data_IF_544971819048
#
_entry.id   IF_544971819048
#
_cell.length_a   1.000
_cell.length_b   1.000
_cell.length_c   1.000
_cell.angle_alpha   90.00
_cell.angle_beta   90.00
_cell.angle_gamma   90.00
#
_symmetry.space_group_name_H-M   'P 1'
#
loop_
_entity.id
_entity.type
_entity.pdbx_description
1 polymer ?
#
# COMPACT_ATOMS: atom_id res chain seq x y z
N UNK A 1 -9.62 28.16 -9.70
CA UNK A 1 -9.49 26.55 -9.30
C UNK A 1 -7.50 26.73 -8.96
N UNK A 2 -7.41 27.41 -7.65
CA UNK A 2 -5.64 27.87 -7.09
C UNK A 2 -5.47 26.40 -7.35
N UNK A 3 -4.25 26.52 -7.84
CA UNK A 3 -3.04 25.22 -7.49
C UNK A 3 -2.33 25.47 -6.81
N UNK A 4 -2.59 25.04 -5.01
CA UNK A 4 -1.53 24.82 -4.35
C UNK A 4 -0.41 24.43 -4.83
N UNK A 5 0.69 24.72 -4.00
CA UNK A 5 2.39 23.83 -4.33
C UNK A 5 2.21 23.20 -3.89
N UNK A 6 2.93 21.79 -4.74
CA UNK A 6 2.74 20.67 -5.21
C UNK A 6 3.37 20.21 -3.63
N UNK A 7 4.20 20.67 -2.63
CA UNK A 7 4.92 20.21 -1.08
C UNK A 7 3.72 19.49 -0.10
N UNK A 8 2.52 20.38 -0.15
CA UNK A 8 1.32 20.04 0.87
C UNK A 8 0.62 18.85 0.58
N UNK A 9 0.26 18.66 -0.68
CA UNK A 9 -0.58 17.74 -1.25
C UNK A 9 0.27 15.98 -1.20
N UNK A 10 1.68 16.06 -0.76
CA UNK A 10 2.18 15.19 -0.44
C UNK A 10 1.98 14.32 1.17
N UNK A 11 1.95 15.36 2.06
CA UNK A 11 1.69 14.99 3.37
C UNK A 11 0.08 14.13 3.49
N UNK A 12 -0.72 14.82 3.06
CA UNK A 12 -2.07 13.50 3.36
C UNK A 12 -2.26 12.85 3.08
N UNK A 13 -1.63 12.87 0.83
CA UNK A 13 -1.97 11.16 0.73
C UNK A 13 -0.38 10.10 1.04
N UNK A 14 0.83 10.76 1.96
CA UNK A 14 1.49 10.13 2.69
C UNK A 14 0.81 9.07 3.79
N UNK A 15 0.08 10.47 4.72
CA UNK A 15 -0.35 10.27 5.62
C UNK A 15 -1.63 8.94 5.78
N UNK A 16 -2.14 9.31 4.81
CA UNK A 16 -3.36 8.39 4.72
C UNK A 16 -3.16 7.17 3.99
N UNK A 17 -1.67 6.71 3.38
CA UNK A 17 -1.04 5.94 3.02
C UNK A 17 -0.25 4.81 4.56
N UNK A 18 0.03 6.00 5.38
CA UNK A 18 0.51 4.78 6.68
C UNK A 18 0.12 4.73 7.16
N UNK A 19 -1.44 5.58 7.60
CA UNK A 19 -2.77 4.97 7.96
C UNK A 19 -3.35 3.69 7.85
N UNK A 20 -3.47 3.64 6.40
CA UNK A 20 -4.18 2.27 5.70
C UNK A 20 -3.06 1.26 6.14
N UNK A 21 -2.18 1.26 5.67
CA UNK A 21 -1.44 0.36 5.95
C UNK A 21 -1.05 -0.23 7.46
N UNK A 22 -1.32 0.67 8.44
CA UNK A 22 -1.35 0.39 9.98
C UNK A 22 -2.68 -0.44 10.38
N UNK A 23 -3.86 -0.16 9.55
CA UNK A 23 -5.03 -1.21 9.82
C UNK A 23 -4.94 -2.24 9.61
N UNK A 24 -4.06 -2.47 8.34
CA UNK A 24 -3.32 -3.47 7.52
C UNK A 24 -3.12 -4.85 8.36
N UNK A 25 -1.72 -4.26 8.88
CA UNK A 25 -0.51 -4.40 10.22
C UNK A 25 -1.70 -5.17 11.16
N UNK A 26 -2.88 -4.01 11.86
CA UNK A 26 -3.65 -4.68 12.58
C UNK A 26 -4.39 -5.71 12.51
N UNK A 27 -4.89 -6.39 11.27
CA UNK A 27 -5.52 -7.52 10.91
C UNK A 27 -6.65 -7.07 10.12
N UNK A 28 -7.10 -5.46 9.26
CA UNK A 28 -7.78 -4.99 8.61
C UNK A 28 -8.88 -4.38 9.01
N UNK A 29 -9.90 -3.62 8.65
CA UNK A 29 -10.97 -2.15 9.50
C UNK A 29 -12.03 -3.38 10.46
N UNK A 30 -12.24 -4.80 10.74
CA UNK A 30 -12.64 -5.54 11.63
C UNK A 30 -12.19 -5.47 12.45
N UNK A 31 -10.87 -5.76 12.78
CA UNK A 31 -10.55 -5.85 13.97
C UNK A 31 -10.31 -4.28 15.12
N UNK A 32 -10.27 -2.80 13.85
CA UNK A 32 -10.62 -1.81 14.43
C UNK A 32 -11.96 -1.81 15.31
N UNK A 33 -12.82 -2.36 14.61
CA UNK A 33 -14.45 -2.20 15.13
C UNK A 33 -14.25 -3.30 16.22
N UNK A 34 -14.38 -4.59 16.21
CA UNK A 34 -14.13 -5.42 17.12
C UNK A 34 -13.03 -4.76 19.15
N UNK A 35 -12.41 -4.17 18.61
CA UNK A 35 -11.87 -2.96 19.58
C UNK A 35 -12.49 -1.65 20.25
N UNK A 36 -13.62 -1.66 19.86
CA UNK A 36 -14.76 -0.67 20.79
C UNK A 36 -14.76 0.54 21.04
N UNK A 37 -13.67 1.21 20.22
CA UNK A 37 -13.24 2.51 21.12
C UNK A 37 -12.83 3.49 20.40
N UNK A 38 -13.65 4.46 19.94
CA UNK A 38 -14.06 5.53 19.16
C UNK A 38 -12.14 6.56 19.10
N UNK A 39 -11.52 6.47 20.19
CA UNK A 39 -10.44 7.36 19.91
C UNK A 39 -9.49 6.89 19.34
N UNK A 40 -9.10 5.40 18.55
CA UNK A 40 -8.24 4.70 18.04
C UNK A 40 -8.35 5.19 15.98
N UNK A 41 -8.97 5.68 15.92
CA UNK A 41 -8.85 6.12 14.64
C UNK A 41 -8.25 8.46 14.70
N UNK A 42 -8.63 8.97 15.71
CA UNK A 42 -8.30 10.17 15.71
C UNK A 42 -6.80 9.78 15.90
N UNK A 43 -6.21 9.17 17.05
CA UNK A 43 -5.21 8.26 17.72
C UNK A 43 -3.92 7.96 16.75
N UNK A 44 -4.49 7.12 15.65
CA UNK A 44 -3.52 6.32 14.71
C UNK A 44 -3.30 7.27 13.26
N UNK A 45 -4.38 7.76 13.00
CA UNK A 45 -4.23 9.54 11.62
C UNK A 45 -3.13 9.90 12.34
N UNK A 46 -3.13 10.65 13.81
CA UNK A 46 -2.25 11.71 14.48
C UNK A 46 -1.35 11.65 14.52
N UNK A 47 -0.63 10.03 14.60
CA UNK A 47 0.28 9.25 14.88
C UNK A 47 0.76 9.31 13.06
N UNK A 48 0.02 8.97 12.23
CA UNK A 48 0.31 8.61 10.63
C UNK A 48 1.19 10.21 10.46
N UNK A 49 0.05 10.82 10.66
CA UNK A 49 0.68 12.33 10.35
C UNK A 49 2.03 12.95 10.54
N UNK A 50 2.27 12.48 12.24
CA UNK A 50 3.39 12.72 12.95
C UNK A 50 4.69 12.15 12.49
N UNK A 51 4.56 10.78 11.88
CA UNK A 51 5.46 10.46 11.36
C UNK A 51 6.18 10.84 9.95
N UNK A 52 5.23 11.25 9.10
CA UNK A 52 5.44 11.62 8.10
C UNK A 52 5.71 12.89 8.04
N UNK A 53 5.44 13.71 8.88
CA UNK A 53 6.11 15.34 9.19
C UNK A 53 7.50 14.79 9.47
N UNK A 54 7.86 13.86 10.53
CA UNK A 54 8.85 13.88 10.87
C UNK A 54 9.75 12.95 10.12
N UNK A 55 9.03 11.74 9.01
CA UNK A 55 10.67 11.49 8.59
C UNK A 55 11.01 12.30 6.78
N UNK A 56 9.82 12.63 6.60
CA UNK A 56 10.14 13.57 5.25
C UNK A 56 10.49 14.77 5.11
N UNK A 57 9.54 15.23 5.91
CA UNK A 57 9.81 16.72 6.38
C UNK A 57 10.81 17.34 7.49
N UNK A 58 11.55 16.33 8.31
CA UNK A 58 12.53 16.89 9.86
C UNK A 58 11.99 17.74 10.77
N UNK A 59 10.37 17.38 11.08
CA UNK A 59 9.68 18.50 11.37
C UNK A 59 10.12 18.12 13.23
N UNK A 60 10.33 18.82 13.88
CA UNK A 60 10.49 18.87 15.47
C UNK A 60 9.72 18.45 16.51
N UNK A 61 8.71 17.84 17.42
CA UNK A 61 7.69 17.30 18.10
C UNK A 61 7.02 18.71 18.42
N UNK A 62 7.76 19.91 18.60
CA UNK A 62 6.98 21.22 18.90
C UNK A 62 6.14 21.77 17.38
N UNK A 63 6.66 21.14 16.52
CA UNK A 63 6.52 21.64 14.96
C UNK A 63 5.13 20.62 15.07
N UNK A 64 5.26 19.74 14.65
CA UNK A 64 4.11 18.65 14.74
C UNK A 64 3.29 18.82 15.75
N UNK A 65 3.53 19.22 16.81
CA UNK A 65 2.61 19.45 17.66
C UNK A 65 1.18 20.45 17.52
N UNK A 66 2.19 21.57 17.02
CA UNK A 66 1.13 23.14 16.65
C UNK A 66 0.47 22.53 15.52
N UNK A 67 0.96 21.80 14.27
CA UNK A 67 0.08 21.60 13.39
C UNK A 67 -0.58 20.88 13.22
N UNK A 68 -0.52 19.83 14.28
CA UNK A 68 -1.94 18.96 14.33
C UNK A 68 -2.86 18.87 15.53
N UNK A 69 -2.41 20.31 16.39
CA UNK A 69 -3.33 20.42 17.33
C UNK A 69 -3.33 19.69 18.19
N UNK A 70 -2.09 18.67 18.90
CA UNK A 70 -1.39 18.07 19.70
C UNK A 70 -0.82 18.31 21.15
N UNK A 71 -0.74 18.16 21.89
CA UNK A 71 0.60 18.50 23.28
C UNK A 71 1.67 17.83 22.32
N UNK A 72 3.07 18.61 22.52
CA UNK A 72 4.59 18.31 22.94
C UNK A 72 4.57 16.97 22.99
N UNK A 73 4.03 16.60 24.48
CA UNK A 73 4.10 15.87 24.91
C UNK A 73 3.82 13.93 24.19
N UNK A 74 2.27 14.25 23.62
CA UNK A 74 1.61 13.61 22.76
C UNK A 74 2.59 13.37 21.63
N UNK A 75 2.72 14.59 20.33
CA UNK A 75 4.33 14.38 19.59
C UNK A 75 5.02 13.64 20.18
N UNK A 76 5.96 14.03 21.34
CA UNK A 76 7.30 12.96 21.53
C UNK A 76 6.81 11.72 21.81
N UNK A 77 5.55 11.33 22.91
CA UNK A 77 4.92 10.13 22.92
C UNK A 77 4.76 9.37 21.63
N UNK A 78 4.22 9.66 20.18
CA UNK A 78 4.56 9.06 19.32
C UNK A 78 5.43 8.93 18.73
N UNK A 79 6.52 9.84 18.54
CA UNK A 79 7.73 9.71 17.82
C UNK A 79 8.71 8.67 18.46
N UNK A 80 8.87 8.35 19.89
CA UNK A 80 9.61 7.66 20.50
C UNK A 80 8.56 5.85 20.83
N UNK A 81 7.67 5.87 19.96
CA UNK A 81 6.99 4.69 20.22
C UNK A 81 7.80 3.34 19.83
N UNK A 82 8.09 2.23 20.50
CA UNK A 82 9.28 1.19 19.94
C UNK A 82 7.98 0.37 18.98
N UNK A 83 8.74 -0.01 17.67
CA UNK A 83 7.86 -0.79 16.91
C UNK A 83 7.75 -2.42 17.25
N UNK A 84 8.38 -2.62 17.98
CA UNK A 84 8.41 -4.24 18.31
C UNK A 84 7.84 -4.72 19.21
N UNK A 85 8.00 -3.82 20.47
CA UNK A 85 7.09 -3.85 21.68
C UNK A 85 5.58 -3.62 21.61
N UNK A 86 4.92 -2.99 20.07
CA UNK A 86 3.45 -3.21 19.65
C UNK A 86 2.85 -3.74 19.05
N UNK A 87 4.00 -4.84 18.18
CA UNK A 87 3.50 -5.87 17.79
C UNK A 87 3.41 -7.61 18.87
N UNK A 88 4.05 -7.16 20.08
CA UNK A 88 4.11 -8.37 21.15
C UNK A 88 2.78 -8.32 22.29
N UNK A 89 2.12 -6.55 22.19
CA UNK A 89 0.81 -6.39 22.87
C UNK A 89 0.08 -5.48 21.95
N UNK A 90 -0.39 -5.67 20.88
CA UNK A 90 -1.37 -5.23 20.01
C UNK A 90 -2.88 -6.11 21.24
N UNK A 91 -2.88 -5.12 22.51
CA UNK A 91 -4.06 -5.31 23.10
C UNK A 91 -4.60 -3.80 23.24
N UNK A 92 -5.62 -4.08 21.93
CA UNK A 92 -6.35 -2.37 21.84
C UNK A 92 -7.49 -2.34 22.80
N UNK A 93 -7.50 -3.19 23.82
CA UNK A 93 -8.43 -2.39 24.60
C UNK A 93 -7.72 -1.91 26.06
N UNK A 94 -6.64 -1.23 25.98
CA UNK A 94 -6.38 -0.22 27.00
C UNK A 94 -6.69 0.82 27.41
N UNK A 95 -7.26 0.77 28.28
CA UNK A 95 -7.96 2.19 28.73
C UNK A 95 -7.11 3.16 29.10
N UNK A 96 -5.93 3.59 28.65
CA UNK A 96 -4.96 4.41 29.38
C UNK A 96 -4.56 5.20 27.72
N UNK A 97 -4.99 6.09 27.67
CA UNK A 97 -4.23 7.30 26.64
C UNK A 97 -3.31 7.51 26.60
N UNK A 98 -2.17 6.95 27.18
CA UNK A 98 -0.74 7.43 27.31
C UNK A 98 -0.50 6.42 26.43
N UNK A 99 -0.66 4.95 26.67
CA UNK A 99 -0.55 3.71 25.92
C UNK A 99 -1.13 3.42 24.72
N UNK A 100 -2.36 3.93 24.34
CA UNK A 100 -3.06 4.32 23.14
C UNK A 100 -2.06 4.97 22.05
N UNK A 101 -1.49 5.76 22.43
CA UNK A 101 -0.90 6.95 21.75
C UNK A 101 0.48 5.92 21.14
N UNK A 102 1.39 5.54 22.45
CA UNK A 102 2.34 4.84 21.83
C UNK A 102 2.10 3.33 21.18
N UNK A 103 0.98 3.09 21.16
CA UNK A 103 0.50 1.65 20.16
C UNK A 103 0.41 2.37 18.77
N UNK A 104 -0.77 3.12 18.71
CA UNK A 104 -0.67 4.26 17.80
C UNK A 104 0.57 4.86 16.66
N UNK A 105 1.52 5.12 17.72
CA UNK A 105 3.02 5.77 17.34
C UNK A 105 3.69 4.67 16.72
N UNK A 106 4.03 3.25 17.14
CA UNK A 106 4.42 2.03 17.31
C UNK A 106 3.78 1.17 15.62
N UNK A 107 2.60 1.21 15.36
CA UNK A 107 2.09 0.97 14.33
C UNK A 107 1.98 1.89 13.14
N UNK A 108 1.79 3.26 13.54
CA UNK A 108 2.28 4.04 12.43
C UNK A 108 3.98 4.11 11.85
N UNK A 109 4.54 4.42 12.73
CA UNK A 109 6.26 3.73 12.55
C UNK A 109 6.10 2.62 11.47
N UNK A 110 6.11 1.48 11.85
CA UNK A 110 5.92 -0.14 11.34
C UNK A 110 5.69 -0.36 10.02
N UNK A 111 4.03 0.63 9.51
CA UNK A 111 3.64 1.15 8.59
C UNK A 111 4.67 1.57 7.77
N UNK A 112 4.84 3.14 8.09
CA UNK A 112 5.83 4.05 7.20
C UNK A 112 6.94 3.17 6.53
N UNK A 113 7.82 1.96 7.90
CA UNK A 113 8.82 1.63 6.99
C UNK A 113 8.68 0.41 6.48
N UNK A 114 7.22 -0.42 6.26
CA UNK A 114 7.17 -1.49 5.12
C UNK A 114 6.69 -0.63 3.80
N UNK A 115 6.15 0.35 4.24
CA UNK A 115 6.23 1.40 2.38
C UNK A 115 7.39 1.89 2.08
N UNK A 116 8.27 2.00 2.81
CA UNK A 116 9.77 2.76 2.51
C UNK A 116 10.78 1.03 2.00
N UNK A 117 10.14 0.25 2.69
CA UNK A 117 11.12 -1.34 2.08
C UNK A 117 9.93 -1.80 0.80
N UNK A 118 9.01 -1.49 0.55
CA UNK A 118 8.78 -1.86 -0.67
C UNK A 118 7.03 -2.55 -0.91
N UNK A 119 6.87 -3.19 1.12
CA UNK A 119 5.71 -3.70 1.35
C UNK A 119 4.67 -3.08 1.19
N UNK A 120 4.36 -2.11 0.74
CA UNK A 120 2.77 -1.33 0.16
C UNK A 120 1.79 -1.94 -0.15
N UNK A 121 2.08 -3.72 -0.07
CA UNK A 121 0.67 -4.17 -0.77
C UNK A 121 -0.45 -4.20 -0.13
N UNK A 122 -1.11 -3.25 0.26
CA UNK A 122 -2.39 -2.99 0.48
C UNK A 122 -3.66 -3.55 -0.19
N UNK A 123 -4.45 -4.41 -0.03
CA UNK A 123 -5.41 -4.85 -0.73
C UNK A 123 -6.47 -3.74 -1.52
N UNK A 124 -6.48 -3.12 -0.59
CA UNK A 124 -7.55 -1.40 -1.22
C UNK A 124 -6.54 -1.00 -2.46
N UNK A 125 -5.46 -1.26 -2.35
CA UNK A 125 -4.75 -0.56 -3.48
C UNK A 125 -4.52 -1.15 -4.56
N UNK A 126 -4.64 -3.00 -4.39
CA UNK A 126 -4.95 -3.73 -5.51
C UNK A 126 -6.44 -3.61 -6.07
N UNK A 127 -7.69 -3.50 -5.67
CA UNK A 127 -8.84 -3.44 -5.81
C UNK A 127 -8.97 -2.00 -6.38
N UNK A 128 -8.64 -0.97 -5.96
CA UNK A 128 -8.55 0.25 -6.76
C UNK A 128 -7.78 0.52 -8.02
N UNK A 129 -6.79 -0.05 -8.11
CA UNK A 129 -6.14 -0.33 -9.32
C UNK A 129 -7.00 -1.61 -10.13
N UNK A 130 -7.27 -2.67 -9.70
CA UNK A 130 -8.38 -3.30 -10.33
C UNK A 130 -9.49 -2.51 -11.02
N UNK A 131 -10.04 -1.54 -10.56
CA UNK A 131 -11.57 -0.79 -11.00
C UNK A 131 -11.11 -0.03 -11.75
N UNK A 132 -9.95 0.76 -11.71
CA UNK A 132 -9.37 1.64 -12.64
C UNK A 132 -8.97 0.95 -13.67
N UNK A 133 -8.16 0.11 -13.98
CA UNK A 133 -7.57 -0.84 -14.54
C UNK A 133 -8.81 -1.43 -15.89
N UNK A 134 -9.92 -1.98 -15.38
CA UNK A 134 -10.88 -2.14 -15.65
C UNK A 134 -12.08 -1.03 -16.47
N UNK A 135 -12.07 0.09 -15.72
CA UNK A 135 -12.43 1.47 -16.71
C UNK A 135 -12.00 1.89 -17.69
N UNK A 136 -10.50 1.45 -17.94
CA UNK A 136 -9.50 1.88 -18.91
C UNK A 136 -9.58 0.78 -19.96
N UNK A 137 -9.92 -0.34 -19.94
CA UNK A 137 -9.99 -1.57 -20.66
C UNK A 137 -8.72 -2.04 -20.66
N UNK A 138 -7.88 -1.82 -19.16
CA UNK A 138 -6.66 -2.65 -19.09
C UNK A 138 -6.82 -3.57 -17.95
N UNK A 139 -7.55 -4.04 -17.62
CA UNK A 139 -7.58 -5.18 -16.39
C UNK A 139 -7.19 -6.30 -16.69
N UNK A 140 -6.72 -6.75 -17.86
CA UNK A 140 -6.26 -7.88 -18.11
C UNK A 140 -4.72 -7.56 -17.95
N UNK A 141 -4.01 -6.43 -17.92
CA UNK A 141 -2.85 -6.76 -17.53
C UNK A 141 -2.43 -6.80 -16.02
N UNK A 142 -3.59 -6.17 -15.17
CA UNK A 142 -3.80 -6.62 -13.39
C UNK A 142 -3.60 -7.63 -13.36
N UNK A 143 -4.72 -8.40 -14.14
CA UNK A 143 -4.66 -9.81 -14.21
C UNK A 143 -3.61 -10.66 -14.23
N UNK A 144 -2.49 -10.51 -15.43
CA UNK A 144 -1.35 -11.26 -15.72
C UNK A 144 -0.72 -10.97 -14.51
N UNK A 145 -0.21 -9.75 -14.72
CA UNK A 145 0.41 -9.02 -12.95
C UNK A 145 0.23 -9.75 -12.26
N UNK A 146 -0.97 -10.09 -11.38
CA UNK A 146 -1.27 -10.81 -10.37
C UNK A 146 -1.31 -11.87 -10.59
N UNK A 147 -1.68 -12.71 -11.71
CA UNK A 147 -0.73 -14.40 -11.50
C UNK A 147 0.71 -14.97 -12.08
N UNK A 148 1.28 -14.18 -12.46
CA UNK A 148 3.06 -13.85 -12.34
C UNK A 148 3.84 -13.33 -11.19
N UNK A 149 2.82 -13.03 -9.81
CA UNK A 149 3.46 -12.88 -8.93
C UNK A 149 4.28 -13.59 -8.14
N UNK A 150 5.52 -13.38 -7.98
CA UNK A 150 6.39 -13.92 -7.38
C UNK A 150 7.71 -15.59 -8.15
N UNK A 151 7.30 -14.67 -9.53
CA UNK A 151 7.69 -15.65 -10.51
C UNK A 151 9.01 -15.02 -10.70
N UNK A 152 10.50 -15.78 -11.10
CA UNK A 152 11.44 -15.14 -11.46
C UNK A 152 11.49 -15.28 -12.77
N UNK A 153 12.13 -13.99 -13.25
CA UNK A 153 12.44 -13.88 -14.87
C UNK A 153 14.12 -14.16 -15.17
N UNK A 154 14.49 -14.50 -16.52
CA UNK A 154 13.24 -14.20 -18.02
C UNK A 154 12.81 -15.75 -17.55
N UNK A 155 11.39 -15.46 -18.05
CA UNK A 155 10.51 -16.74 -17.90
C UNK A 155 10.61 -17.30 -19.27
N UNK A 156 10.29 -18.83 -19.94
CA UNK A 156 10.09 -19.37 -21.03
C UNK A 156 8.44 -19.41 -21.42
N UNK A 157 7.84 -19.87 -22.28
CA UNK A 157 6.73 -19.89 -22.50
C UNK A 157 5.90 -21.25 -21.46
N UNK A 158 6.82 -21.90 -21.26
CA UNK A 158 6.01 -23.24 -20.60
C UNK A 158 5.76 -22.72 -18.90
N UNK A 159 6.63 -22.07 -18.79
CA UNK A 159 6.47 -21.03 -17.47
C UNK A 159 5.16 -20.07 -17.48
N UNK A 160 5.03 -19.26 -18.45
CA UNK A 160 3.83 -18.37 -18.66
C UNK A 160 2.49 -19.35 -18.91
N UNK A 161 2.68 -20.33 -19.38
CA UNK A 161 1.53 -20.94 -20.01
C UNK A 161 0.96 -21.61 -18.34
N UNK A 162 1.79 -22.54 -18.00
CA UNK A 162 1.42 -23.23 -16.49
C UNK A 162 0.77 -21.76 -15.23
N UNK A 163 0.68 -20.53 -15.63
CA UNK A 163 0.51 -19.68 -14.83
C UNK A 163 -0.64 -19.04 -15.26
N UNK A 164 -0.79 -19.04 -15.90
CA UNK A 164 -1.82 -17.94 -17.09
C UNK A 164 -3.12 -18.92 -18.23
N UNK A 165 -2.87 -20.34 -17.84
CA UNK A 165 -3.67 -21.02 -18.92
C UNK A 165 -5.19 -20.85 -18.08
N UNK A 166 -5.67 -21.07 -19.27
CA UNK A 166 -7.69 -21.00 -18.91
C UNK A 166 -8.20 -19.56 -18.71
N UNK A 167 -7.23 -18.61 -19.28
CA UNK A 167 -7.64 -17.07 -19.17
C UNK A 167 -7.89 -16.59 -20.28
N UNK A 168 -9.27 -15.87 -20.75
CA UNK A 168 -9.09 -14.89 -22.25
C UNK A 168 -9.76 -13.55 -21.62
N UNK A 169 -8.09 -13.17 -22.92
CA UNK A 169 -8.90 -11.67 -22.66
C UNK A 169 -8.76 -11.12 -24.47
N UNK A 170 -10.44 -10.44 -24.05
CA UNK A 170 -10.92 -9.71 -25.23
C UNK A 170 -11.69 -11.32 -26.48
N UNK A 171 -11.93 -12.13 -25.96
CA UNK A 171 -12.19 -12.86 -27.07
C UNK A 171 -11.13 -14.18 -27.08
N UNK A 172 -9.76 -13.53 -27.00
CA UNK A 172 -8.49 -14.51 -27.45
C UNK A 172 -8.14 -15.12 -26.49
N UNK A 173 -7.83 -16.71 -26.13
CA UNK A 173 -7.04 -17.60 -25.02
C UNK A 173 -6.11 -16.98 -25.13
N UNK A 174 -5.38 -16.27 -23.84
CA UNK A 174 -3.81 -16.16 -23.43
C UNK A 174 -3.35 -17.62 -24.11
N UNK A 175 -3.26 -18.31 -24.06
CA UNK A 175 -2.50 -19.54 -24.68
C UNK A 175 -1.82 -18.75 -26.12
N UNK A 176 -3.11 -18.62 -26.79
CA UNK A 176 -3.24 -18.20 -28.35
C UNK A 176 -2.14 -17.07 -28.44
N UNK A 177 -2.11 -16.35 -27.64
CA UNK A 177 -1.71 -14.91 -27.53
C UNK A 177 0.23 -15.45 -26.84
N UNK A 178 0.00 -16.39 -26.23
CA UNK A 178 1.81 -16.58 -25.69
C UNK A 178 2.25 -17.46 -26.66
N UNK A 179 1.31 -18.41 -27.19
CA UNK A 179 1.94 -18.68 -28.46
C UNK A 179 3.10 -17.93 -29.29
N UNK A 180 2.87 -16.44 -29.65
CA UNK A 180 2.85 -15.25 -30.48
C UNK A 180 4.04 -14.50 -30.26
N UNK A 181 4.50 -15.09 -28.95
CA UNK A 181 5.52 -14.05 -28.02
C UNK A 181 6.78 -14.61 -28.39
N UNK A 182 7.64 -13.66 -28.32
CA UNK A 182 9.01 -13.69 -28.48
C UNK A 182 9.84 -13.96 -26.90
N UNK A 183 10.45 -15.60 -26.75
CA UNK A 183 11.05 -16.06 -25.97
C UNK A 183 12.34 -15.66 -25.92
N UNK A 184 13.49 -15.68 -24.20
CA UNK A 184 12.73 -15.81 -23.33
C UNK A 184 12.30 -14.28 -22.85
N UNK A 185 10.82 -14.18 -22.41
CA UNK A 185 10.12 -12.82 -21.31
C UNK A 185 11.64 -12.21 -20.35
N UNK A 186 11.58 -10.96 -20.58
CA UNK A 186 13.24 -10.86 -19.31
C UNK A 186 12.35 -10.13 -18.33
N UNK A 187 10.74 -9.82 -18.07
CA UNK A 187 10.41 -9.06 -17.26
C UNK A 187 9.03 -8.50 -17.18
N UNK A 188 8.27 -8.53 -16.32
CA UNK A 188 6.78 -7.97 -16.30
C UNK A 188 6.29 -7.53 -17.40
N UNK A 189 7.05 -5.83 -16.98
CA UNK A 189 6.77 -5.42 -18.07
C UNK A 189 6.71 -5.46 -19.59
N UNK A 190 7.99 -6.08 -20.11
CA UNK A 190 7.68 -6.63 -21.36
C UNK A 190 6.74 -7.49 -21.69
N UNK A 191 6.70 -8.27 -20.55
CA UNK A 191 5.12 -9.01 -21.19
C UNK A 191 3.84 -8.60 -21.57
N UNK A 192 4.11 -7.27 -20.50
CA UNK A 192 2.36 -6.96 -21.16
C UNK A 192 2.60 -6.22 -22.06
N UNK A 193 3.67 -5.20 -22.49
CA UNK A 193 3.97 -4.93 -23.66
C UNK A 193 3.24 -5.70 -24.90
N UNK A 194 4.12 -6.75 -25.16
CA UNK A 194 4.27 -7.65 -25.78
C UNK A 194 2.57 -8.33 -26.30
N UNK A 195 1.84 -8.63 -24.38
CA UNK A 195 0.78 -9.32 -25.15
C UNK A 195 -0.34 -7.90 -25.22
N UNK A 196 0.36 -6.48 -25.08
CA UNK A 196 -0.55 -5.07 -25.89
C UNK A 196 -0.62 -5.02 -27.28
N UNK A 197 0.36 -5.46 -27.65
CA UNK A 197 0.76 -5.45 -29.26
C UNK A 197 -0.04 -6.43 -30.35
N UNK A 198 0.28 -7.70 -29.36
CA UNK A 198 -0.91 -8.46 -30.14
C UNK A 198 -1.98 -7.95 -29.90
N UNK A 199 -2.97 -7.72 -29.23
CA UNK A 199 -4.07 -7.39 -28.79
C UNK A 199 -4.79 -6.30 -29.59
N UNK A 200 -3.60 -4.77 -29.71
CA UNK A 200 -4.01 -3.90 -30.56
C UNK A 200 -3.72 -4.39 -32.12
N UNK A 201 -3.40 -5.70 -32.21
CA UNK A 201 -3.22 -5.90 -33.46
C UNK A 201 -1.74 -5.88 -34.61
N UNK A 202 -0.77 -5.19 -33.84
CA UNK A 202 0.26 -5.02 -34.05
C UNK A 202 1.27 -6.25 -33.99
N UNK A 203 1.39 -6.58 -35.38
CA UNK A 203 2.52 -7.73 -35.91
C UNK A 203 4.01 -6.97 -35.74
#
# INVERSE_FOLDING_TARGET
MEVKPVRERDVDTLALRVFLKSIEILGGPRKLVEHRNLTWLPSLMAASYAIVLKEEFMKSAESIAKELGITKQTATNILRADEKEVLKKINLDEQEESKRIHVAGGLAKLAYKEIKEGRDESSIHLEISKSIAKSLGADWAVHVLSSIKGMDFPADKETLVSRLAGYEIEGKRLEEILEKLSYPIRNPAELLREIGRILKGEN
#
